data_IF_358081522055
#
_entry.id   IF_358081522055
#
_cell.length_a   1.000
_cell.length_b   1.000
_cell.length_c   1.000
_cell.angle_alpha   90.00
_cell.angle_beta   90.00
_cell.angle_gamma   90.00
#
_symmetry.space_group_name_H-M   'P 1'
#
loop_
_entity.id
_entity.type
_entity.pdbx_description
1 polymer ?
#
# COMPACT_ATOMS: atom_id res chain seq x y z
N UNK A 1 -14.14 10.80 -6.35
CA UNK A 1 -12.55 11.46 -6.81
C UNK A 1 -12.82 10.90 -8.38
N UNK A 2 -13.85 11.14 -9.09
CA UNK A 2 -13.63 10.48 -10.74
C UNK A 2 -12.53 11.64 -11.34
N UNK A 3 -11.68 12.03 -10.58
CA UNK A 3 -10.06 11.98 -11.75
C UNK A 3 -9.88 10.94 -12.49
N UNK A 4 -9.88 10.67 -13.89
CA UNK A 4 -9.59 9.37 -14.56
C UNK A 4 -7.85 9.22 -14.71
N UNK A 5 -7.62 8.22 -13.73
CA UNK A 5 -5.98 8.14 -13.30
C UNK A 5 -5.20 7.52 -15.04
N UNK A 6 -4.57 8.74 -15.73
CA UNK A 6 -3.76 8.53 -16.66
C UNK A 6 -2.19 8.08 -16.65
N UNK A 7 -1.89 7.08 -16.75
CA UNK A 7 -0.40 6.45 -16.24
C UNK A 7 -0.11 6.68 -18.13
N UNK A 8 1.40 6.46 -18.30
CA UNK A 8 1.81 6.30 -19.66
C UNK A 8 2.20 4.72 -19.71
N UNK A 9 1.60 4.46 -21.05
CA UNK A 9 1.54 2.94 -21.32
C UNK A 9 2.81 2.14 -20.87
N UNK A 10 4.27 2.94 -21.41
CA UNK A 10 5.49 2.53 -21.74
C UNK A 10 5.75 2.01 -19.72
N UNK A 11 5.19 3.10 -18.70
CA UNK A 11 5.34 2.31 -17.34
C UNK A 11 4.21 1.18 -17.02
N UNK A 12 3.56 0.47 -17.81
CA UNK A 12 2.66 -0.06 -17.27
C UNK A 12 3.00 -1.51 -18.25
N UNK A 13 3.20 -2.91 -17.74
CA UNK A 13 3.22 -3.81 -18.22
C UNK A 13 1.66 -5.19 -17.81
N UNK A 14 1.34 -5.36 -18.80
CA UNK A 14 0.41 -6.80 -18.31
C UNK A 14 1.04 -7.64 -17.33
N UNK A 15 -0.09 -8.35 -16.82
CA UNK A 15 0.98 -9.29 -15.68
C UNK A 15 -0.53 -10.14 -15.38
N UNK A 16 0.07 -11.85 -14.90
CA UNK A 16 -0.78 -12.84 -14.31
C UNK A 16 -0.49 -12.38 -12.88
N UNK A 17 -1.60 -12.24 -11.76
CA UNK A 17 -0.73 -11.89 -10.49
C UNK A 17 0.14 -12.71 -9.70
N UNK A 18 -0.18 -14.22 -9.70
CA UNK A 18 0.47 -15.65 -9.78
C UNK A 18 1.89 -15.39 -10.42
N UNK A 19 2.46 -14.53 -11.27
CA UNK A 19 3.63 -14.84 -11.71
C UNK A 19 4.52 -13.45 -11.53
N UNK A 20 4.27 -12.49 -10.69
CA UNK A 20 4.73 -11.54 -9.80
C UNK A 20 6.01 -11.66 -9.30
N UNK A 21 7.00 -11.08 -9.31
CA UNK A 21 8.06 -11.45 -7.92
C UNK A 21 8.50 -10.10 -7.61
N UNK A 22 8.33 -9.16 -8.14
CA UNK A 22 8.70 -7.77 -7.73
C UNK A 22 7.72 -7.08 -7.13
N UNK A 23 7.64 -6.09 -5.73
CA UNK A 23 6.53 -5.36 -5.58
C UNK A 23 6.35 -4.11 -6.71
N UNK A 24 4.96 -4.01 -6.13
CA UNK A 24 4.37 -2.80 -6.81
C UNK A 24 2.79 -2.61 -6.52
N UNK A 25 2.33 -1.77 -8.05
CA UNK A 25 1.08 -1.54 -7.92
C UNK A 25 0.18 -2.62 -8.94
N UNK A 26 -1.13 -3.06 -8.50
CA UNK A 26 -1.38 -3.92 -10.01
C UNK A 26 -3.13 -3.40 -9.80
N UNK A 27 -3.22 -2.76 -11.30
CA UNK A 27 -4.81 -2.12 -11.98
C UNK A 27 -5.39 -3.68 -12.08
N UNK A 28 -6.15 -4.08 -11.31
CA UNK A 28 -7.13 -5.12 -12.21
C UNK A 28 -7.85 -5.09 -13.31
N UNK A 29 -8.32 -5.90 -14.33
CA UNK A 29 -8.36 -5.51 -15.66
C UNK A 29 -9.99 -5.83 -15.08
N UNK A 30 -10.32 -6.30 -14.35
CA UNK A 30 -11.70 -6.42 -13.39
C UNK A 30 -12.66 -4.96 -12.88
N UNK A 31 -13.29 -5.14 -13.40
CA UNK A 31 -13.54 -3.01 -12.79
C UNK A 31 -13.91 -3.00 -11.46
N UNK A 32 -14.36 -4.31 -10.76
CA UNK A 32 -15.17 -5.21 -9.40
C UNK A 32 -13.92 -5.05 -8.43
N UNK A 33 -12.72 -5.05 -9.09
CA UNK A 33 -11.58 -5.43 -7.99
C UNK A 33 -11.17 -4.08 -7.98
N UNK A 34 -10.24 -3.75 -6.77
CA UNK A 34 -10.15 -2.52 -6.11
C UNK A 34 -8.25 -2.85 -6.79
N UNK A 35 -7.95 -1.47 -6.97
CA UNK A 35 -6.51 -1.54 -6.65
C UNK A 35 -5.63 -2.14 -5.86
N UNK A 36 -4.66 -2.70 -6.26
CA UNK A 36 -3.63 -3.57 -5.19
C UNK A 36 -2.17 -3.00 -5.38
N UNK A 37 -1.54 -3.21 -3.75
CA UNK A 37 -0.54 -3.16 -3.56
C UNK A 37 0.32 -4.72 -3.29
N UNK A 38 1.28 -4.72 -4.44
CA UNK A 38 2.08 -5.86 -4.47
C UNK A 38 3.28 -6.37 -3.71
N UNK A 39 3.48 -6.91 -2.51
CA UNK A 39 4.84 -7.34 -1.71
C UNK A 39 5.26 -8.39 -1.33
N UNK A 40 6.27 -8.86 -0.18
CA UNK A 40 6.50 -9.94 -0.05
C UNK A 40 6.64 -9.91 1.33
N UNK A 41 5.56 -10.64 2.10
CA UNK A 41 5.42 -10.52 3.37
C UNK A 41 5.85 -12.22 4.04
N UNK A 42 7.25 -12.27 4.99
CA UNK A 42 8.01 -13.21 5.16
C UNK A 42 7.96 -14.44 4.33
N UNK A 43 8.16 -13.59 2.60
CA UNK A 43 9.11 -14.46 1.75
C UNK A 43 7.57 -14.90 1.14
N UNK A 44 6.29 -14.29 1.48
CA UNK A 44 5.26 -14.99 1.06
C UNK A 44 4.66 -13.68 0.13
N UNK A 45 4.20 -14.13 -1.35
CA UNK A 45 4.00 -13.15 -2.43
C UNK A 45 2.09 -12.76 -1.75
N UNK A 46 2.44 -11.41 -1.47
CA UNK A 46 1.26 -11.23 -0.77
C UNK A 46 0.28 -9.51 -1.59
N UNK A 47 -0.79 -9.75 -1.69
CA UNK A 47 -1.48 -8.58 -1.86
C UNK A 47 -2.36 -8.16 -1.08
N UNK A 48 -2.25 -6.63 -1.04
CA UNK A 48 -2.83 -5.42 -0.42
C UNK A 48 -4.08 -4.94 -1.17
N UNK A 49 -5.16 -5.12 -0.33
CA UNK A 49 -6.27 -4.28 -1.21
C UNK A 49 -6.45 -2.64 -0.75
N UNK A 50 -6.25 -1.85 -1.86
CA UNK A 50 -6.37 -0.44 -1.48
C UNK A 50 -7.80 0.21 -1.43
N UNK A 51 -8.16 -0.13 -0.55
CA UNK A 51 -9.72 0.81 -0.97
C UNK A 51 -9.80 1.39 0.84
N UNK A 52 -10.66 2.88 0.49
CA UNK A 52 -11.08 3.92 1.24
C UNK A 52 -10.68 4.12 2.52
N UNK A 53 -11.12 4.47 3.95
CA UNK A 53 -9.92 4.65 5.12
C UNK A 53 -10.08 3.48 5.99
N UNK A 54 -10.61 2.32 5.58
CA UNK A 54 -11.13 1.37 6.63
C UNK A 54 -11.03 -0.45 5.52
N UNK A 55 -10.66 0.14 4.80
CA UNK A 55 -10.47 -1.44 4.12
C UNK A 55 -9.36 -1.59 3.66
N UNK A 56 -7.51 -1.41 3.95
CA UNK A 56 -6.09 -2.16 3.79
C UNK A 56 -6.44 -3.97 4.39
N UNK A 57 -7.04 -4.20 3.55
CA UNK A 57 -7.09 -5.99 3.43
C UNK A 57 -6.05 -6.47 2.76
N UNK A 58 -5.67 -7.54 3.85
CA UNK A 58 -4.40 -8.07 2.62
C UNK A 58 -4.73 -9.84 2.35
N UNK A 59 -4.34 -10.72 1.72
CA UNK A 59 -4.17 -12.04 1.46
C UNK A 59 -2.90 -12.49 0.68
N UNK A 60 -2.64 -13.98 1.07
CA UNK A 60 -1.49 -14.26 0.03
C UNK A 60 -2.03 -14.93 -1.23
N UNK A 61 -1.11 -14.52 -2.32
CA UNK A 61 -0.98 -14.98 -3.23
C UNK A 61 -1.06 -16.34 -3.80
N UNK A 62 -2.31 -17.19 -4.10
CA UNK A 62 -1.37 -18.49 -4.12
C UNK A 62 -1.69 -18.42 -5.30
N UNK A 63 -1.39 -20.24 -6.25
CA UNK A 63 -1.24 -20.99 -7.09
C UNK A 63 -2.77 -20.90 -8.02
N UNK A 64 -3.99 -20.86 -7.28
CA UNK A 64 -5.07 -21.01 -7.34
C UNK A 64 -5.81 -19.28 -7.89
N UNK A 65 -5.07 -18.17 -6.94
CA UNK A 65 -5.52 -16.54 -7.82
C UNK A 65 -5.36 -16.49 -8.66
N UNK A 66 -6.28 -16.51 -9.67
CA UNK A 66 -6.82 -15.98 -11.08
C UNK A 66 -7.02 -14.64 -10.78
N UNK A 67 -6.09 -13.47 -11.27
CA UNK A 67 -6.64 -12.30 -12.18
C UNK A 67 -5.24 -11.44 -12.87
N UNK A 68 -5.72 -10.82 -13.94
CA UNK A 68 -4.90 -10.38 -14.55
C UNK A 68 -5.09 -9.02 -14.44
N UNK A 69 -3.84 -8.05 -14.70
CA UNK A 69 -3.82 -6.40 -14.20
C UNK A 69 -3.07 -6.23 -15.25
N UNK A 70 -3.31 -4.92 -14.69
CA UNK A 70 -1.89 -3.85 -15.79
C UNK A 70 -0.47 -3.84 -14.27
N UNK A 71 0.63 -3.92 -14.61
CA UNK A 71 1.47 -3.82 -13.07
C UNK A 71 2.34 -2.57 -13.30
N UNK A 72 2.19 -1.76 -12.58
CA UNK A 72 3.21 -0.52 -12.17
C UNK A 72 4.63 -1.12 -11.37
N UNK A 73 5.58 -0.93 -11.48
CA UNK A 73 7.11 -1.34 -11.00
C UNK A 73 7.29 -0.04 -10.85
N UNK A 74 7.62 -0.30 -9.30
CA UNK A 74 8.80 1.03 -8.08
C UNK A 74 7.33 2.35 -8.06
N UNK A 75 6.68 2.53 -7.63
CA UNK A 75 5.93 3.66 -7.51
C UNK A 75 6.22 4.12 -6.04
N UNK A 76 6.32 5.36 -5.80
CA UNK A 76 6.89 6.06 -4.61
C UNK A 76 5.82 6.13 -3.47
N UNK A 77 6.47 5.87 -2.16
CA UNK A 77 5.33 6.40 -1.04
C UNK A 77 5.57 7.80 -1.24
N UNK A 78 4.88 9.00 -0.50
CA UNK A 78 5.10 10.31 -0.25
C UNK A 78 3.99 9.61 1.41
N UNK A 79 4.72 11.03 2.19
CA UNK A 79 4.06 11.13 3.61
C UNK A 79 3.83 12.20 3.60
N UNK A 80 2.84 13.25 4.08
CA UNK A 80 2.54 14.16 5.19
C UNK A 80 3.17 14.54 6.04
N UNK A 81 4.32 15.09 6.81
CA UNK A 81 5.09 15.13 7.92
C UNK A 81 4.45 15.72 8.72
N UNK A 82 3.11 16.81 8.46
CA UNK A 82 1.93 17.12 9.63
C UNK A 82 1.33 15.76 10.26
N UNK A 83 1.07 14.96 9.52
CA UNK A 83 0.19 13.65 10.37
C UNK A 83 1.07 12.42 10.98
N UNK A 84 2.43 13.22 10.75
CA UNK A 84 3.65 12.14 11.86
C UNK A 84 2.84 11.96 13.10
N UNK A 85 2.72 10.53 13.73
CA UNK A 85 2.70 10.48 14.87
C UNK A 85 3.55 9.58 15.83
N UNK A 86 4.05 9.22 16.98
CA UNK A 86 4.48 8.02 17.42
C UNK A 86 3.09 6.88 17.15
N UNK A 87 4.05 5.62 16.95
CA UNK A 87 3.19 4.52 16.36
C UNK A 87 1.99 4.20 17.53
N UNK A 88 2.46 4.11 18.66
CA UNK A 88 1.85 4.62 20.32
C UNK A 88 0.71 4.96 20.33
N UNK A 89 0.82 6.21 20.07
CA UNK A 89 -0.38 7.14 19.62
C UNK A 89 -1.68 6.58 18.99
N UNK A 90 -0.90 6.44 17.84
CA UNK A 90 -2.12 6.30 16.59
C UNK A 90 -3.20 4.99 17.01
N UNK A 91 -2.81 3.85 18.00
CA UNK A 91 -3.41 2.87 17.90
C UNK A 91 -3.94 2.07 16.43
N UNK A 92 -2.79 1.69 16.00
CA UNK A 92 -2.86 1.34 14.71
C UNK A 92 -3.74 0.70 13.64
N UNK A 93 -4.70 2.39 13.13
CA UNK A 93 -5.58 1.83 12.85
C UNK A 93 -5.45 1.72 11.48
N UNK A 94 -6.33 1.27 10.99
CA UNK A 94 -6.17 0.35 9.36
C UNK A 94 -5.43 1.63 8.12
N UNK A 95 -5.24 1.61 7.60
CA UNK A 95 -4.49 2.62 6.56
C UNK A 95 -3.72 3.08 7.22
N UNK A 96 -3.24 3.16 8.13
CA UNK A 96 -2.07 3.64 8.66
C UNK A 96 -0.72 3.26 8.23
N UNK A 97 0.06 4.17 7.48
CA UNK A 97 1.55 4.14 7.22
C UNK A 97 2.57 4.09 8.42
N UNK A 98 2.77 3.13 8.69
CA UNK A 98 3.57 3.15 9.71
C UNK A 98 5.46 2.66 9.22
N UNK A 99 5.87 3.82 9.86
CA UNK A 99 7.68 3.35 9.51
C UNK A 99 8.38 2.79 10.79
N UNK A 100 8.91 1.48 10.15
CA UNK A 100 9.68 0.87 11.51
C UNK A 100 10.48 0.15 10.70
N UNK A 101 11.94 -0.33 11.48
CA UNK A 101 12.98 -0.60 11.27
C UNK A 101 13.54 -1.11 9.82
N UNK A 102 13.75 0.20 9.22
CA UNK A 102 13.86 0.18 7.80
C UNK A 102 13.15 0.17 7.41
N UNK A 103 11.75 0.20 7.83
CA UNK A 103 10.43 -1.05 6.09
C UNK A 103 9.41 0.20 6.47
N UNK A 104 8.55 0.28 5.39
CA UNK A 104 7.37 0.79 5.73
C UNK A 104 6.31 -0.65 5.65
N UNK A 105 5.49 -0.33 6.30
CA UNK A 105 4.38 -1.08 6.49
C UNK A 105 2.88 -0.16 6.17
N UNK A 106 2.11 -1.41 5.86
CA UNK A 106 0.92 -0.69 5.85
C UNK A 106 -0.20 -1.55 6.93
N UNK A 107 -0.90 -0.84 8.02
CA UNK A 107 -1.78 -1.68 8.88
C UNK A 107 -3.07 -2.29 8.23
N UNK A 108 -3.26 -3.70 8.28
CA UNK A 108 -4.71 -4.02 7.69
C UNK A 108 -5.10 -5.06 8.25
N UNK A 109 -5.75 -5.93 7.91
CA UNK A 109 -6.61 -6.93 8.38
C UNK A 109 -6.26 -7.92 7.04
N UNK A 110 -6.58 -9.40 7.53
CA UNK A 110 -6.80 -10.12 6.66
C UNK A 110 -8.25 -10.33 5.90
N UNK A 111 -7.93 -10.73 4.97
CA UNK A 111 -9.18 -11.29 3.86
C UNK A 111 -10.21 -12.04 4.67
N UNK A 112 -11.30 -12.07 4.94
CA UNK A 112 -12.26 -13.16 5.55
C UNK A 112 -12.02 -13.57 7.41
N UNK A 113 -11.45 -12.62 7.78
CA UNK A 113 -11.25 -12.42 9.14
C UNK A 113 -11.84 -11.18 9.85
N UNK A 114 -13.16 -11.55 10.11
CA UNK A 114 -14.28 -10.36 10.73
C UNK A 114 -14.08 -10.11 12.15
N UNK A 115 -12.81 -10.60 12.79
CA UNK A 115 -12.51 -10.20 13.90
C UNK A 115 -10.71 -10.27 14.07
N UNK A 116 -9.86 -10.01 13.04
CA UNK A 116 -8.67 -10.08 13.18
C UNK A 116 -8.51 -8.34 13.93
N UNK A 117 -7.18 -8.29 14.88
CA UNK A 117 -6.20 -7.44 15.28
C UNK A 117 -5.95 -7.30 13.97
N UNK A 118 -5.76 -4.98 13.48
CA UNK A 118 -4.67 -4.76 12.62
C UNK A 118 -3.17 -5.67 12.50
N UNK A 119 -2.80 -5.94 11.47
CA UNK A 119 -1.51 -6.00 11.48
C UNK A 119 -0.68 -5.18 10.41
N UNK A 120 0.61 -5.20 11.11
CA UNK A 120 1.90 -4.34 10.34
C UNK A 120 1.97 -5.21 9.10
N UNK A 121 1.39 -4.78 7.74
CA UNK A 121 1.82 -5.77 6.18
C UNK A 121 3.20 -4.79 5.66
N UNK A 122 4.06 -5.46 5.30
CA UNK A 122 5.69 -4.88 4.50
C UNK A 122 4.61 -3.90 3.52
N UNK A 123 5.12 -2.94 3.26
CA UNK A 123 5.14 -2.67 1.40
C UNK A 123 6.76 -2.54 0.95
N UNK A 124 7.03 -2.17 -0.48
CA UNK A 124 8.23 -2.26 -0.35
C UNK A 124 9.54 -1.54 -0.07
N UNK A 125 10.64 -1.64 -0.46
CA UNK A 125 11.63 -0.51 0.39
C UNK A 125 11.36 1.09 0.44
N UNK A 126 11.95 1.49 1.89
CA UNK A 126 11.42 2.46 2.12
C UNK A 126 12.30 3.11 3.43
N UNK A 127 13.12 3.89 2.62
CA UNK A 127 14.22 4.79 3.49
C UNK A 127 15.16 4.09 4.56
N UNK A 128 16.30 4.79 4.73
CA UNK A 128 17.05 4.03 5.73
C UNK A 128 16.90 4.84 6.93
N UNK A 129 16.41 4.73 8.28
CA UNK A 129 16.50 4.81 9.42
C UNK A 129 17.44 5.26 10.55
N UNK A 130 17.72 6.11 11.12
CA UNK A 130 18.94 6.11 12.08
C UNK A 130 18.24 5.32 13.25
N UNK A 131 19.29 4.96 13.81
CA UNK A 131 18.75 3.61 15.03
C UNK A 131 17.80 4.21 16.30
N UNK A 132 17.85 5.26 16.46
CA UNK A 132 17.66 6.06 17.15
C UNK A 132 15.92 6.20 17.18
N UNK A 133 14.92 5.97 16.63
CA UNK A 133 13.47 5.90 15.88
C UNK A 133 13.29 4.56 15.78
N UNK A 134 12.39 3.97 17.01
CA UNK A 134 11.89 2.71 16.79
C UNK A 134 10.78 2.57 15.79
N UNK A 135 9.91 3.33 15.68
CA UNK A 135 8.74 3.73 15.09
C UNK A 135 7.42 5.38 14.83
N UNK A 136 7.40 5.55 13.86
CA UNK A 136 7.32 6.56 13.50
C UNK A 136 5.24 6.15 12.11
N UNK A 137 4.77 6.87 12.45
CA UNK A 137 3.19 6.23 11.69
C UNK A 137 2.80 7.98 11.15
N UNK A 138 2.16 7.64 10.02
CA UNK A 138 1.27 8.76 9.33
C UNK A 138 -0.12 8.10 8.97
N UNK A 139 -1.06 8.68 8.98
CA UNK A 139 -2.68 9.15 8.98
C UNK A 139 -2.80 9.69 7.75
N UNK A 140 -1.82 10.52 7.34
CA UNK A 140 -1.69 11.04 5.52
C UNK A 140 -0.95 10.54 4.90
N UNK A 141 -1.08 9.84 3.76
CA UNK A 141 -0.01 9.37 2.66
C UNK A 141 -0.69 9.10 1.22
N UNK A 142 0.39 9.00 0.24
CA UNK A 142 0.08 8.79 -0.76
C UNK A 142 0.56 7.73 -1.67
N UNK A 143 0.46 6.90 -2.46
CA UNK A 143 1.29 6.26 -3.55
C UNK A 143 1.30 7.08 -4.76
N UNK A 144 2.55 7.39 -5.49
CA UNK A 144 3.01 8.30 -6.21
C UNK A 144 3.39 7.66 -7.54
N UNK A 145 3.69 8.13 -8.74
CA UNK A 145 4.41 7.76 -9.64
C UNK A 145 5.58 9.13 -10.76
N UNK A 146 6.31 8.72 -10.85
CA UNK A 146 6.99 10.01 -11.72
C UNK A 146 7.21 9.49 -12.94
N UNK A 147 6.70 10.16 -13.78
CA UNK A 147 6.75 10.02 -15.48
C UNK A 147 8.17 10.60 -16.28
N UNK A 148 8.97 10.68 -15.02
CA UNK A 148 10.00 11.76 -15.24
C UNK A 148 9.93 13.55 -15.35
N UNK A 149 8.88 13.86 -15.70
CA UNK A 149 8.76 15.31 -15.36
C UNK A 149 7.26 15.31 -14.70
N UNK A 150 6.43 15.03 -14.50
CA UNK A 150 5.68 15.21 -13.62
C UNK A 150 4.98 13.88 -12.35
N UNK A 151 5.23 14.14 -11.38
CA UNK A 151 4.45 13.26 -10.33
C UNK A 151 3.14 13.19 -10.25
N UNK A 152 2.48 12.03 -10.22
CA UNK A 152 1.31 11.87 -10.20
C UNK A 152 0.66 10.96 -9.24
N UNK A 153 -0.35 11.28 -8.50
CA UNK A 153 -1.16 10.49 -7.21
C UNK A 153 -1.92 9.66 -7.77
N UNK A 154 -1.54 8.35 -7.78
CA UNK A 154 -2.15 7.07 -8.10
C UNK A 154 -2.99 6.59 -7.21
N UNK A 155 -2.91 7.12 -5.39
CA UNK A 155 -3.83 5.94 -4.88
C UNK A 155 -3.42 7.59 -3.81
N UNK A 156 -4.46 8.04 -2.76
CA UNK A 156 -4.36 8.57 -1.22
C UNK A 156 -4.92 8.06 -0.21
N UNK A 157 -4.30 8.05 0.98
CA UNK A 157 -5.01 8.45 2.19
C UNK A 157 -5.19 9.04 2.81
N UNK A 158 -6.20 9.43 3.53
CA UNK A 158 -6.49 10.25 4.81
C UNK A 158 -7.33 9.68 5.84
N UNK A 159 -6.89 9.44 6.80
CA UNK A 159 -7.56 8.80 8.20
C UNK A 159 -7.93 9.70 8.84
N UNK A 160 -8.79 10.02 9.97
CA UNK A 160 -9.72 10.93 10.20
C UNK A 160 -8.73 11.11 11.46
N UNK A 161 -7.61 12.60 11.67
CA UNK A 161 -6.98 12.74 12.93
C UNK A 161 -7.95 12.57 14.40
N UNK A 162 -8.10 11.09 15.07
CA UNK A 162 -8.91 11.18 16.00
C UNK A 162 -9.37 11.75 17.42
N UNK A 163 -9.31 12.92 16.83
CA UNK A 163 -9.72 14.32 18.00
C UNK A 163 -11.24 14.49 17.47
N UNK A 164 -12.52 13.43 18.40
CA UNK A 164 -13.40 13.82 19.13
C UNK A 164 -13.09 14.50 20.55
#
# INVERSE_FOLDING_TARGET
MDDDLQLPLHALRPIEIQTLKEPGLIFPVEPSRPLMAFTLYNQVPTAIFLTGGNAFKFFPVKNDTRGVGLFLAAPEIVVSLHSAARSEILGEQQGTLLLQDGQAHIIGSRIGDDWADPVAVPLWQTFETPDAVKAIGFYRWSIRFTDGLQQRTIWQFEGHDGKK
#
